data_IF_261486657522
#
_entry.id   IF_261486657522
#
_cell.length_a   1.000
_cell.length_b   1.000
_cell.length_c   1.000
_cell.angle_alpha   90.00
_cell.angle_beta   90.00
_cell.angle_gamma   90.00
#
_symmetry.space_group_name_H-M   'P 1'
#
loop_
_entity.id
_entity.type
_entity.pdbx_description
1 polymer ?
#
# COMPACT_ATOMS: atom_id res chain seq x y z
N UNK A 1 30.79 33.25 -32.09
CA UNK A 1 30.47 32.11 -31.44
C UNK A 1 28.83 32.05 -31.06
N UNK A 2 27.66 32.08 -32.13
CA UNK A 2 26.65 31.84 -31.56
C UNK A 2 26.12 29.87 -31.99
N UNK A 3 25.92 29.71 -30.51
CA UNK A 3 25.45 28.27 -30.01
C UNK A 3 24.28 28.55 -30.22
N UNK A 4 23.92 27.71 -31.52
CA UNK A 4 22.02 26.90 -32.02
C UNK A 4 22.23 25.71 -31.36
N UNK A 5 20.98 25.31 -32.12
CA UNK A 5 19.71 25.17 -31.25
C UNK A 5 18.91 24.16 -30.62
N UNK A 6 20.23 23.04 -29.93
CA UNK A 6 20.29 21.61 -30.11
C UNK A 6 19.91 21.08 -28.43
N UNK A 7 19.67 22.55 -27.68
CA UNK A 7 18.87 22.03 -25.94
C UNK A 7 17.51 22.74 -26.23
N UNK A 8 17.22 23.14 -27.13
CA UNK A 8 15.71 23.73 -27.63
C UNK A 8 14.90 22.21 -27.61
N UNK A 9 15.76 21.41 -28.89
CA UNK A 9 14.89 19.98 -29.47
C UNK A 9 14.78 19.04 -28.28
N UNK A 10 16.00 19.35 -27.16
CA UNK A 10 15.88 17.90 -26.17
C UNK A 10 14.59 18.41 -24.94
N UNK A 11 14.74 19.96 -24.48
CA UNK A 11 13.70 20.29 -23.77
C UNK A 11 12.50 19.85 -24.54
N UNK A 12 12.10 19.69 -25.95
CA UNK A 12 10.67 20.43 -26.65
C UNK A 12 10.70 18.56 -26.47
N UNK A 13 11.52 17.84 -26.85
CA UNK A 13 11.39 16.10 -26.89
C UNK A 13 11.10 15.71 -25.37
N UNK A 14 11.52 16.09 -24.37
CA UNK A 14 11.05 16.03 -22.96
C UNK A 14 9.65 16.52 -22.77
N UNK A 15 9.28 17.71 -23.08
CA UNK A 15 8.34 18.34 -22.55
C UNK A 15 7.11 17.36 -23.22
N UNK A 16 7.13 17.06 -24.84
CA UNK A 16 6.30 16.31 -25.41
C UNK A 16 6.42 14.75 -24.63
N UNK A 17 7.40 14.14 -24.49
CA UNK A 17 7.57 12.95 -23.68
C UNK A 17 6.91 12.77 -22.13
N UNK A 18 6.12 14.36 -21.44
CA UNK A 18 5.66 14.07 -20.40
C UNK A 18 4.11 14.43 -21.07
N UNK A 19 3.99 15.24 -21.69
CA UNK A 19 2.88 15.12 -22.28
C UNK A 19 2.16 13.78 -22.92
N UNK A 20 2.86 13.11 -23.71
CA UNK A 20 2.55 11.65 -24.12
C UNK A 20 2.35 10.86 -22.75
N UNK A 21 3.26 11.11 -21.62
CA UNK A 21 3.03 9.91 -20.39
C UNK A 21 1.71 10.65 -19.60
N UNK A 22 1.62 11.95 -19.22
CA UNK A 22 0.37 12.41 -18.92
C UNK A 22 -1.43 11.95 -19.22
N UNK A 23 -0.77 11.82 -20.92
CA UNK A 23 -2.32 11.42 -22.01
C UNK A 23 -2.42 10.16 -21.64
N UNK A 24 -1.06 9.33 -21.63
CA UNK A 24 -1.40 7.82 -21.23
C UNK A 24 -1.47 7.31 -20.12
N UNK A 25 -1.33 7.79 -18.95
CA UNK A 25 -1.69 7.74 -18.16
C UNK A 25 -3.63 7.98 -17.50
N UNK A 26 -4.01 8.97 -17.93
CA UNK A 26 -5.17 9.33 -17.94
C UNK A 26 -6.28 8.43 -19.05
N UNK A 27 -5.44 8.05 -20.28
CA UNK A 27 -6.35 6.89 -20.75
C UNK A 27 -6.29 5.35 -20.61
N UNK A 28 -5.44 5.18 -19.88
CA UNK A 28 -5.19 3.57 -19.33
C UNK A 28 -6.04 3.74 -18.14
N UNK A 29 -6.30 5.23 -17.36
CA UNK A 29 -7.41 4.94 -15.77
C UNK A 29 -8.25 5.06 -16.35
N UNK A 30 -8.92 5.36 -17.33
CA UNK A 30 -10.26 5.83 -18.03
C UNK A 30 -10.85 4.50 -18.91
N UNK A 31 -10.32 4.02 -19.92
CA UNK A 31 -9.96 2.55 -20.60
C UNK A 31 -10.31 1.57 -20.55
N UNK A 32 -9.16 1.23 -19.56
CA UNK A 32 -8.01 0.39 -19.03
C UNK A 32 -7.11 0.15 -20.03
N UNK A 33 -6.42 -0.99 -20.27
CA UNK A 33 -5.36 -1.91 -21.12
C UNK A 33 -5.19 -0.95 -22.70
N UNK A 34 -6.32 -0.95 -23.40
CA UNK A 34 -6.69 -1.42 -24.89
C UNK A 34 -6.73 -0.16 -25.57
N UNK A 35 -6.41 0.91 -24.95
CA UNK A 35 -6.21 1.96 -25.36
C UNK A 35 -5.36 1.87 -26.23
N UNK A 36 -5.47 2.59 -27.91
CA UNK A 36 -4.13 2.30 -28.52
C UNK A 36 -3.26 3.93 -28.79
N UNK A 37 -1.85 3.82 -29.02
CA UNK A 37 -1.28 4.49 -29.37
C UNK A 37 -1.75 5.47 -29.94
N UNK A 38 -2.49 5.48 -31.10
CA UNK A 38 -3.02 6.89 -32.11
C UNK A 38 -4.03 7.55 -30.99
N UNK A 39 -4.71 7.44 -30.46
CA UNK A 39 -5.74 7.87 -29.90
C UNK A 39 -4.68 8.41 -28.10
N UNK A 40 -3.76 7.82 -27.31
CA UNK A 40 -3.10 8.51 -26.94
C UNK A 40 -2.34 9.61 -27.22
N UNK A 41 -1.71 9.40 -28.54
CA UNK A 41 -0.92 11.08 -29.45
C UNK A 41 -1.99 11.72 -29.40
N UNK A 42 -3.26 11.78 -30.31
CA UNK A 42 -4.17 12.37 -30.33
C UNK A 42 -4.60 13.37 -28.77
N UNK A 43 -4.58 12.71 -27.92
CA UNK A 43 -5.29 13.64 -26.46
C UNK A 43 -3.97 13.88 -25.88
N UNK A 44 -2.64 13.85 -26.32
CA UNK A 44 -1.32 14.19 -26.42
C UNK A 44 -0.83 15.74 -26.81
N UNK A 45 -1.69 15.79 -27.86
CA UNK A 45 -1.82 16.66 -29.10
C UNK A 45 -0.38 16.39 -29.39
N UNK A 46 0.09 15.34 -29.76
CA UNK A 46 1.73 14.99 -30.71
C UNK A 46 1.07 14.12 -31.61
N UNK A 47 2.08 14.09 -32.55
CA UNK A 47 1.84 13.81 -34.07
C UNK A 47 2.59 11.71 -33.35
N UNK A 48 1.52 11.07 -33.88
CA UNK A 48 1.79 9.65 -33.82
C UNK A 48 3.09 9.16 -34.16
N UNK A 49 3.91 9.26 -35.27
CA UNK A 49 5.15 9.21 -35.38
C UNK A 49 5.94 9.28 -34.32
N UNK A 50 5.60 10.35 -33.48
CA UNK A 50 6.77 10.96 -32.39
C UNK A 50 6.72 9.95 -30.91
N UNK A 51 5.08 9.54 -31.16
CA UNK A 51 4.97 8.73 -30.32
C UNK A 51 5.39 7.49 -30.19
N UNK A 52 5.33 6.54 -31.82
CA UNK A 52 5.87 5.42 -32.11
C UNK A 52 7.12 5.08 -31.87
N UNK A 53 8.21 6.48 -32.23
CA UNK A 53 9.61 6.58 -32.26
C UNK A 53 10.19 6.32 -30.54
N UNK A 54 9.43 6.94 -29.74
CA UNK A 54 10.02 6.91 -28.11
C UNK A 54 8.91 5.56 -27.57
N UNK A 55 8.02 4.72 -27.53
CA UNK A 55 7.42 3.68 -27.69
C UNK A 55 6.60 2.93 -28.55
N UNK A 56 7.94 2.18 -29.02
CA UNK A 56 7.55 1.31 -30.12
C UNK A 56 6.58 0.04 -29.62
N UNK A 57 6.59 0.22 -28.43
CA UNK A 57 5.15 -1.40 -27.64
C UNK A 57 4.34 -0.40 -26.98
N UNK A 58 3.14 -0.84 -26.43
CA UNK A 58 2.41 -0.39 -25.86
C UNK A 58 3.07 -0.72 -24.50
N UNK A 59 3.79 -2.17 -24.08
CA UNK A 59 4.32 -2.73 -22.54
C UNK A 59 5.51 -1.43 -22.53
N UNK A 60 6.12 -0.42 -23.25
CA UNK A 60 7.22 0.20 -23.16
C UNK A 60 7.09 1.95 -22.92
N UNK A 61 5.43 2.08 -23.25
CA UNK A 61 4.59 3.25 -22.75
C UNK A 61 3.87 3.04 -21.32
N UNK A 62 3.39 1.78 -20.95
CA UNK A 62 3.00 1.32 -19.81
C UNK A 62 3.81 1.31 -18.71
N UNK A 63 5.21 1.34 -19.24
CA UNK A 63 6.88 0.97 -18.68
C UNK A 63 6.42 2.45 -17.82
N UNK A 64 6.51 2.94 -18.86
CA UNK A 64 7.13 4.89 -18.73
C UNK A 64 5.83 4.85 -17.98
N UNK A 65 4.98 5.06 -17.92
CA UNK A 65 3.71 5.91 -16.96
C UNK A 65 3.96 5.16 -15.64
N UNK A 66 4.30 4.06 -15.28
CA UNK A 66 3.96 3.46 -13.95
C UNK A 66 5.81 3.92 -13.10
N UNK A 67 6.78 4.25 -14.02
CA UNK A 67 8.31 4.70 -13.99
C UNK A 67 7.80 6.14 -13.63
N UNK A 68 7.15 7.21 -14.59
CA UNK A 68 6.59 8.14 -13.89
C UNK A 68 6.03 8.59 -12.55
N UNK A 69 4.82 7.56 -12.71
CA UNK A 69 3.83 7.69 -11.34
C UNK A 69 4.88 7.32 -9.93
N UNK A 70 5.82 6.57 -10.65
CA UNK A 70 6.29 6.02 -8.92
C UNK A 70 7.39 7.40 -8.79
N UNK A 71 8.25 7.66 -9.85
CA UNK A 71 9.41 8.79 -9.58
C UNK A 71 7.97 10.29 -9.19
N UNK A 72 6.99 10.45 -9.50
CA UNK A 72 6.83 11.92 -9.48
C UNK A 72 5.13 11.59 -7.74
N UNK A 73 5.74 10.18 -6.91
CA UNK A 73 5.78 9.49 -5.48
C UNK A 73 6.57 10.11 -4.69
N UNK A 74 7.97 9.88 -5.60
CA UNK A 74 9.53 9.96 -4.57
C UNK A 74 9.03 11.31 -4.59
N UNK A 75 9.48 12.00 -5.11
CA UNK A 75 9.10 13.47 -5.14
C UNK A 75 8.11 13.94 -4.35
N UNK A 76 7.40 13.26 -4.16
CA UNK A 76 5.97 14.38 -3.08
C UNK A 76 6.75 13.49 -1.64
N UNK A 77 7.20 12.56 -1.43
CA UNK A 77 7.69 12.16 -0.44
C UNK A 77 8.84 13.17 0.11
N UNK A 78 9.74 13.42 -0.65
CA UNK A 78 10.57 14.14 -0.19
C UNK A 78 9.96 15.83 0.17
N UNK A 79 8.53 16.07 -0.99
CA UNK A 79 8.26 17.28 -0.16
C UNK A 79 7.50 17.35 1.21
N UNK A 80 6.66 16.24 1.31
CA UNK A 80 6.03 15.63 2.57
C UNK A 80 7.30 15.46 3.76
N UNK A 81 8.84 14.67 3.49
CA UNK A 81 9.65 14.72 4.50
C UNK A 81 10.13 16.37 4.74
N UNK A 82 10.44 17.06 4.32
CA UNK A 82 10.52 18.71 4.42
C UNK A 82 9.48 19.34 5.27
N UNK A 83 8.46 18.71 6.29
CA UNK A 83 7.59 19.26 6.83
C UNK A 83 7.75 19.46 8.17
N UNK A 84 7.49 19.86 9.08
CA UNK A 84 8.22 20.17 10.79
C UNK A 84 7.53 18.85 11.50
N UNK A 85 6.20 18.66 11.10
CA UNK A 85 5.66 17.04 11.92
C UNK A 85 6.10 15.84 10.89
N UNK A 86 6.85 15.27 11.53
CA UNK A 86 7.41 13.65 11.01
C UNK A 86 5.68 13.20 11.12
N UNK A 87 5.15 12.73 11.86
CA UNK A 87 4.14 11.80 11.63
C UNK A 87 2.30 12.58 10.67
N UNK A 88 2.71 13.78 10.84
CA UNK A 88 1.47 14.49 10.29
C UNK A 88 1.94 14.27 8.42
N UNK A 89 3.76 14.39 8.52
CA UNK A 89 4.47 14.30 7.51
C UNK A 89 3.75 12.39 5.88
N UNK A 90 3.83 12.10 7.79
CA UNK A 90 4.01 10.29 7.18
C UNK A 90 2.19 9.89 6.70
N UNK A 91 1.31 10.44 7.08
CA UNK A 91 -0.07 10.28 7.28
C UNK A 91 -0.51 11.18 6.24
N UNK A 92 -0.21 12.63 5.76
CA UNK A 92 -0.07 12.93 4.48
C UNK A 92 0.10 12.60 3.61
N UNK A 93 1.35 12.23 3.30
CA UNK A 93 2.18 11.21 2.24
C UNK A 93 1.12 9.60 2.25
N UNK A 94 0.90 9.03 2.60
CA UNK A 94 -0.34 7.63 2.57
C UNK A 94 -1.48 8.20 1.93
N UNK A 95 -2.05 9.56 2.61
CA UNK A 95 -3.27 9.80 1.69
C UNK A 95 -2.73 10.46 0.72
N UNK A 96 -2.36 10.79 0.25
CA UNK A 96 -1.78 11.56 -1.52
C UNK A 96 -1.43 10.43 -2.03
N UNK A 97 -0.59 9.50 -1.63
CA UNK A 97 -0.58 7.92 -2.28
C UNK A 97 -2.15 7.30 -2.82
N UNK A 98 -2.96 7.43 -1.78
CA UNK A 98 -4.21 6.45 -1.84
C UNK A 98 -4.99 7.43 -2.90
N UNK A 99 -5.21 8.58 -2.82
CA UNK A 99 -5.82 9.64 -3.84
C UNK A 99 -4.99 9.59 -4.92
N UNK A 100 -3.61 9.58 -5.00
CA UNK A 100 -3.08 9.24 -6.78
C UNK A 100 -3.18 8.07 -6.95
N UNK A 101 -3.65 6.91 -6.27
CA UNK A 101 -3.87 5.52 -6.75
C UNK A 101 -5.56 5.87 -7.51
N UNK A 102 -6.11 6.29 -7.16
CA UNK A 102 -7.34 6.16 -8.41
C UNK A 102 -7.74 5.86 -9.40
N UNK A 103 -8.32 5.29 -10.19
CA UNK A 103 -8.23 5.25 -11.29
C UNK A 103 -6.95 4.14 -11.81
N UNK A 104 -5.79 3.88 -10.96
CA UNK A 104 -4.79 3.58 -11.38
C UNK A 104 -4.69 1.78 -11.19
N UNK A 105 -5.49 1.00 -11.49
CA UNK A 105 -6.05 -0.31 -11.11
C UNK A 105 -5.19 -0.92 -12.34
N UNK A 106 -6.02 -0.37 -13.45
CA UNK A 106 -5.69 -1.17 -15.04
C UNK A 106 -4.47 -1.14 -14.81
N UNK A 107 -3.68 0.18 -14.97
CA UNK A 107 -2.24 -0.08 -15.62
C UNK A 107 -1.19 -1.32 -14.89
N UNK A 108 -1.82 -1.37 -13.36
CA UNK A 108 -0.41 -2.57 -12.72
C UNK A 108 -1.69 -3.94 -12.97
N UNK A 109 -2.38 -4.01 -13.41
CA UNK A 109 -3.17 -5.53 -13.28
C UNK A 109 -2.83 -5.75 -15.32
N UNK A 110 -2.40 -5.18 -15.78
CA UNK A 110 -1.96 -5.28 -17.20
C UNK A 110 -0.41 -5.44 -17.33
N UNK A 111 0.27 -5.16 -16.37
CA UNK A 111 1.43 -5.84 -16.60
C UNK A 111 1.90 -7.26 -15.78
N UNK A 112 1.01 -7.40 -14.47
CA UNK A 112 0.82 -8.86 -14.05
C UNK A 112 0.59 -10.00 -14.79
N UNK A 113 -0.05 -9.49 -16.27
CA UNK A 113 -0.72 -10.76 -16.73
C UNK A 113 0.20 -11.33 -17.90
N UNK A 114 1.08 -10.82 -18.36
CA UNK A 114 2.47 -11.23 -19.11
C UNK A 114 3.81 -11.40 -18.71
N UNK A 115 4.62 -12.16 -18.70
CA UNK A 115 5.97 -12.92 -18.26
C UNK A 115 6.88 -11.99 -18.82
N UNK A 116 7.99 -11.76 -18.00
CA UNK A 116 9.52 -11.43 -17.67
C UNK A 116 8.99 -9.59 -17.59
N UNK A 117 8.34 -9.25 -16.38
CA UNK A 117 8.25 -8.43 -15.48
C UNK A 117 8.59 -8.14 -13.95
N UNK A 118 9.39 -7.27 -13.31
CA UNK A 118 9.51 -5.82 -14.02
C UNK A 118 10.86 -5.78 -14.79
N UNK A 119 10.94 -5.03 -15.69
CA UNK A 119 12.20 -4.69 -16.40
C UNK A 119 13.04 -3.78 -15.39
N UNK A 120 14.33 -3.59 -15.54
CA UNK A 120 15.44 -2.74 -14.51
C UNK A 120 14.92 -1.60 -14.33
N UNK A 121 14.08 -0.73 -14.82
CA UNK A 121 13.96 0.51 -14.87
C UNK A 121 12.30 0.70 -13.67
N UNK A 122 12.04 0.12 -14.41
CA UNK A 122 10.40 0.14 -13.28
C UNK A 122 11.18 0.04 -11.66
N UNK A 123 11.83 -1.50 -11.76
CA UNK A 123 12.73 -2.05 -9.93
C UNK A 123 13.77 -0.85 -9.26
N UNK A 124 14.11 0.18 -10.42
CA UNK A 124 14.81 1.15 -10.11
C UNK A 124 13.97 2.17 -9.52
N UNK A 125 13.05 2.49 -10.16
CA UNK A 125 11.88 3.28 -9.33
C UNK A 125 11.30 2.81 -8.36
N UNK A 126 10.63 1.50 -8.35
CA UNK A 126 9.66 0.96 -7.24
C UNK A 126 11.21 1.08 -6.02
N UNK A 127 12.13 0.72 -5.88
CA UNK A 127 13.20 0.47 -4.54
C UNK A 127 13.37 1.95 -4.39
N UNK A 128 13.44 3.01 -5.03
CA UNK A 128 13.43 4.17 -4.93
C UNK A 128 12.28 5.34 -4.01
N UNK A 129 11.32 4.83 -4.82
CA UNK A 129 10.09 4.94 -3.67
C UNK A 129 9.84 4.09 -1.98
N UNK A 130 10.19 3.13 -2.40
CA UNK A 130 10.79 2.24 -1.16
C UNK A 130 11.15 2.74 -0.13
N UNK A 131 12.42 3.59 -0.81
CA UNK A 131 13.32 3.88 0.26
C UNK A 131 13.04 5.16 0.77
N UNK A 132 11.71 6.01 -0.07
CA UNK A 132 11.30 7.72 0.20
C UNK A 132 10.29 6.98 1.36
N UNK A 133 9.25 6.25 1.46
CA UNK A 133 8.81 5.78 2.05
C UNK A 133 9.28 5.52 3.03
N UNK A 134 10.49 4.56 3.65
CA UNK A 134 10.92 3.79 4.81
C UNK A 134 11.13 5.41 5.44
N UNK A 135 12.12 6.06 4.83
CA UNK A 135 12.57 7.32 5.36
C UNK A 135 11.82 7.80 6.27
N UNK A 136 10.01 8.14 5.84
CA UNK A 136 9.33 9.21 6.34
C UNK A 136 8.71 7.94 7.55
N UNK A 137 8.54 6.47 6.88
CA UNK A 137 8.10 6.08 8.61
C UNK A 137 8.89 6.13 9.38
N UNK A 138 10.29 5.95 9.18
CA UNK A 138 11.65 6.04 10.80
C UNK A 138 11.37 7.47 11.04
N UNK A 139 11.27 8.09 10.69
CA UNK A 139 11.04 9.76 10.84
C UNK A 139 9.74 9.70 11.85
N UNK A 140 8.64 9.24 11.38
CA UNK A 140 7.40 9.13 12.46
C UNK A 140 7.33 8.17 12.98
N UNK A 141 7.87 6.88 13.29
CA UNK A 141 8.28 5.85 14.52
C UNK A 141 9.69 6.93 15.39
N UNK A 142 10.27 7.57 15.05
CA UNK A 142 10.99 8.51 16.10
C UNK A 142 10.97 9.39 16.64
N UNK A 143 9.62 10.06 16.53
CA UNK A 143 9.04 11.02 16.43
C UNK A 143 7.54 10.28 17.92
N UNK A 144 7.62 8.69 17.44
CA UNK A 144 6.19 8.07 18.45
C UNK A 144 5.35 8.52 17.77
N UNK A 145 5.04 8.50 16.66
CA UNK A 145 3.35 9.51 16.37
C UNK A 145 3.24 8.17 15.41
N UNK A 146 4.02 6.81 15.22
CA UNK A 146 4.09 5.47 14.49
C UNK A 146 4.16 4.57 15.55
N UNK A 147 3.47 3.80 15.74
CA UNK A 147 4.00 2.37 16.09
C UNK A 147 5.21 1.62 15.07
N UNK A 148 6.17 1.41 15.81
CA UNK A 148 7.86 0.06 15.88
C UNK A 148 7.54 -0.91 15.22
N UNK A 149 6.69 -1.69 15.44
CA UNK A 149 6.63 -3.02 14.92
C UNK A 149 6.06 -3.42 13.49
N UNK A 150 5.89 -2.04 12.77
CA UNK A 150 4.92 -1.86 11.58
C UNK A 150 6.39 -1.83 10.54
N UNK A 151 6.39 -2.24 9.08
CA UNK A 151 7.62 -2.40 7.87
C UNK A 151 6.85 -1.48 7.19
N UNK A 152 7.88 -1.17 6.12
CA UNK A 152 8.00 -0.54 4.61
C UNK A 152 6.78 -1.56 4.05
N UNK A 153 7.33 -2.41 4.05
CA UNK A 153 6.20 -3.80 3.33
C UNK A 153 5.05 -3.88 3.92
N UNK A 154 4.77 -3.70 5.33
CA UNK A 154 3.46 -3.33 6.03
C UNK A 154 2.68 -2.38 5.42
N UNK A 155 3.05 -1.53 5.53
CA UNK A 155 2.31 0.07 5.02
C UNK A 155 1.96 0.30 3.63
N UNK A 156 3.27 -0.73 2.84
CA UNK A 156 3.12 -0.83 1.27
C UNK A 156 1.58 -1.51 1.08
N UNK A 157 1.42 -2.42 1.73
CA UNK A 157 0.33 -3.87 1.72
C UNK A 157 -1.09 -3.01 1.77
N UNK A 158 -0.36 -1.95 3.33
CA UNK A 158 -1.56 -1.73 3.57
C UNK A 158 -2.44 -0.81 2.84
N UNK A 159 -1.25 0.48 2.15
CA UNK A 159 -1.61 1.38 1.15
C UNK A 159 -2.64 0.98 -0.11
N UNK A 160 -1.94 0.04 -0.77
CA UNK A 160 -2.50 -1.07 -1.75
C UNK A 160 -4.07 -1.33 -1.39
N UNK A 161 -4.35 -2.13 -0.20
CA UNK A 161 -5.49 -2.81 0.25
C UNK A 161 -6.45 -1.33 0.24
N UNK A 162 -5.86 -0.08 0.86
CA UNK A 162 -6.61 1.20 1.26
C UNK A 162 -7.54 1.36 -0.15
N UNK A 163 -6.38 1.63 -1.65
CA UNK A 163 -6.86 1.97 -2.81
C UNK A 163 -8.11 0.87 -3.24
N UNK A 164 -7.64 -0.43 -2.77
CA UNK A 164 -8.79 -1.55 -3.27
C UNK A 164 -10.01 -1.07 -2.49
N UNK A 165 -9.95 -1.04 -0.97
CA UNK A 165 -11.27 -0.72 -0.59
C UNK A 165 -11.77 0.27 -0.70
N UNK A 166 -10.84 1.37 -1.31
CA UNK A 166 -11.50 2.92 -1.80
C UNK A 166 -12.50 2.59 -2.94
N UNK A 167 -11.28 1.96 -4.17
CA UNK A 167 -12.62 1.45 -5.29
C UNK A 167 -13.68 0.79 -5.14
N UNK A 168 -13.96 -0.24 -4.04
CA UNK A 168 -15.06 -1.01 -3.81
C UNK A 168 -16.30 -0.02 -3.45
N UNK A 169 -16.04 0.77 -2.97
CA UNK A 169 -17.29 1.95 -2.42
C UNK A 169 -17.65 2.81 -3.34
N UNK A 170 -19.13 2.54 -3.72
CA UNK A 170 -19.72 3.15 -4.57
C UNK A 170 -19.93 4.95 -3.64
N UNK A 171 -20.25 4.79 -2.37
CA UNK A 171 -20.06 6.22 -1.95
C UNK A 171 -18.19 6.81 -1.63
N UNK A 172 -17.70 7.90 -2.30
CA UNK A 172 -16.60 8.37 -2.02
C UNK A 172 -16.40 8.76 -0.42
N UNK A 173 -17.43 9.02 0.54
CA UNK A 173 -16.91 9.50 2.00
C UNK A 173 -17.22 7.70 2.56
N UNK A 174 -17.35 6.90 2.01
CA UNK A 174 -17.28 5.06 2.86
C UNK A 174 -15.96 5.00 2.39
N UNK A 175 -15.37 5.31 1.34
CA UNK A 175 -14.07 4.93 0.97
C UNK A 175 -13.24 5.75 1.82
N UNK A 176 -13.35 6.87 2.03
CA UNK A 176 -12.53 7.90 2.55
C UNK A 176 -12.59 7.50 4.03
N UNK A 177 -13.56 6.90 4.71
CA UNK A 177 -13.86 6.81 6.24
C UNK A 177 -12.86 5.26 6.62
N UNK A 178 -13.03 4.86 5.44
CA UNK A 178 -12.30 3.37 5.60
C UNK A 178 -10.83 3.45 5.50
N UNK A 179 -10.26 3.99 4.66
CA UNK A 179 -8.72 4.23 4.41
C UNK A 179 -8.50 5.29 5.82
N UNK A 180 -8.94 5.97 6.52
CA UNK A 180 -8.76 6.94 7.70
C UNK A 180 -8.76 5.95 8.29
N UNK A 181 -9.45 4.91 9.17
CA UNK A 181 -9.08 4.15 9.55
C UNK A 181 -8.44 3.12 9.81
N UNK A 182 -8.13 2.62 8.34
CA UNK A 182 -6.87 1.57 8.11
C UNK A 182 -5.50 2.59 8.40
N UNK A 183 -5.32 3.55 8.28
CA UNK A 183 -4.16 4.50 8.75
C UNK A 183 -4.36 4.63 10.01
N UNK A 184 -5.35 5.28 10.91
CA UNK A 184 -4.91 5.19 12.18
C UNK A 184 -4.83 4.22 13.22
N UNK A 185 -4.57 2.91 12.50
CA UNK A 185 -3.79 1.60 12.93
C UNK A 185 -2.91 1.46 13.31
N UNK A 186 -1.94 2.38 12.53
CA UNK A 186 -0.22 3.01 12.59
C UNK A 186 0.10 3.79 13.91
N UNK A 187 -0.43 4.54 14.28
CA UNK A 187 -0.84 5.55 15.05
C UNK A 187 0.02 4.70 16.45
N UNK A 188 0.90 5.24 17.03
CA UNK A 188 1.71 4.74 18.45
C UNK A 188 0.58 4.33 19.35
N UNK A 189 0.53 3.08 19.88
CA UNK A 189 -0.48 2.61 20.80
C UNK A 189 -0.56 3.42 21.88
N UNK A 190 -1.99 4.43 22.39
CA UNK A 190 -1.87 5.46 23.79
C UNK A 190 -2.09 4.68 24.85
N UNK A 191 -0.71 4.78 25.38
CA UNK A 191 -0.47 4.00 26.77
C UNK A 191 -1.71 3.05 27.10
N UNK A 192 -2.40 1.90 26.60
CA UNK A 192 -3.21 0.70 27.61
C UNK A 192 -2.32 0.04 28.05
N UNK A 193 -2.26 -0.02 29.60
CA UNK A 193 -2.04 -1.20 30.44
C UNK A 193 -2.34 -2.38 30.03
N UNK A 194 -2.99 -2.81 29.16
CA UNK A 194 -2.60 -4.19 28.48
C UNK A 194 -3.58 -4.51 27.06
N UNK A 195 -2.19 -4.11 26.31
CA UNK A 195 -2.84 -4.30 25.00
C UNK A 195 -2.82 -5.61 24.43
N UNK A 196 -4.15 -6.16 24.28
CA UNK A 196 -4.70 -7.61 24.05
C UNK A 196 -4.50 -7.76 22.47
N UNK A 197 -3.29 -7.80 22.30
CA UNK A 197 -2.93 -8.48 20.99
C UNK A 197 -4.35 -8.67 19.96
N UNK A 198 -4.17 -8.00 18.27
CA UNK A 198 -5.19 -8.37 17.75
C UNK A 198 -5.05 -9.61 17.16
N UNK A 199 -6.37 -11.00 17.25
CA UNK A 199 -6.01 -12.08 17.56
C UNK A 199 -5.93 -12.05 15.73
N UNK A 200 -5.32 -12.60 15.33
CA UNK A 200 -4.49 -12.39 13.52
C UNK A 200 -4.95 -14.12 12.93
N UNK A 201 -5.38 -15.07 13.70
CA UNK A 201 -5.83 -16.32 13.15
C UNK A 201 -7.42 -16.03 13.17
N UNK A 202 -8.19 -16.46 12.19
CA UNK A 202 -9.48 -17.10 12.33
C UNK A 202 -9.85 -18.43 13.20
N UNK A 203 -9.81 -17.80 14.87
CA UNK A 203 -9.31 -18.87 15.67
C UNK A 203 -10.13 -20.75 14.88
N UNK A 204 -8.98 -21.37 15.14
CA UNK A 204 -9.28 -22.62 15.33
C UNK A 204 -10.37 -22.66 16.41
N UNK A 205 -11.41 -23.04 16.40
CA UNK A 205 -12.14 -22.75 17.39
C UNK A 205 -11.47 -23.79 18.59
N UNK A 206 -10.92 -22.68 19.52
CA UNK A 206 -9.80 -23.62 20.50
C UNK A 206 -10.74 -24.65 21.26
N UNK A 207 -10.55 -25.99 21.11
CA UNK A 207 -10.53 -26.83 21.60
C UNK A 207 -11.27 -27.11 23.30
N UNK A 208 -12.95 -26.98 23.39
CA UNK A 208 -13.23 -26.44 24.61
C UNK A 208 -12.36 -26.89 25.09
N UNK A 209 -11.74 -26.43 26.38
CA UNK A 209 -10.97 -26.48 27.46
C UNK A 209 -11.62 -27.98 28.42
N UNK A 210 -11.22 -28.94 28.43
CA UNK A 210 -11.57 -30.50 29.21
C UNK A 210 -11.05 -30.40 30.46
N UNK A 211 -11.84 -30.99 31.46
CA UNK A 211 -11.12 -30.95 32.50
C UNK A 211 -10.42 -32.75 32.49
N UNK A 212 -9.29 -31.96 33.18
CA UNK A 212 -8.30 -33.41 33.00
C UNK A 212 -8.56 -34.46 33.98
N UNK A 213 -9.11 -34.31 34.75
CA UNK A 213 -9.82 -35.67 35.07
C UNK A 213 -10.73 -36.47 34.98
N UNK A 214 -11.75 -36.30 34.36
CA UNK A 214 -13.38 -36.57 33.44
C UNK A 214 -14.09 -36.07 32.60
N UNK A 215 -12.81 -35.32 31.50
CA UNK A 215 -13.00 -35.19 30.14
C UNK A 215 -14.17 -34.49 30.02
N UNK A 216 -14.86 -34.21 31.13
CA UNK A 216 -16.16 -33.02 30.74
C UNK A 216 -15.52 -31.84 30.42
N UNK A 217 -16.53 -31.41 29.54
CA UNK A 217 -16.17 -29.47 29.13
C UNK A 217 -16.37 -28.73 29.84
N UNK A 218 -15.56 -27.42 29.53
CA UNK A 218 -15.53 -26.58 30.80
C UNK A 218 -15.62 -25.88 29.99
N UNK A 219 -16.58 -24.99 31.26
CA UNK A 219 -16.85 -23.63 30.31
C UNK A 219 -15.76 -22.26 30.17
N UNK A 220 -15.72 -21.92 29.06
CA UNK A 220 -14.49 -20.77 28.97
C UNK A 220 -15.13 -19.57 29.38
N UNK A 221 -14.30 -18.74 30.94
CA UNK A 221 -14.45 -17.47 31.02
C UNK A 221 -13.52 -16.56 29.95
N UNK A 222 -14.43 -15.77 30.21
CA UNK A 222 -13.82 -14.57 29.35
C UNK A 222 -12.55 -13.74 30.18
N UNK A 223 -12.39 -14.06 31.32
CA UNK A 223 -11.66 -13.49 32.36
C UNK A 223 -11.18 -14.68 33.36
N UNK A 224 -9.42 -14.22 33.66
CA UNK A 224 -8.80 -15.24 34.34
C UNK A 224 -8.01 -16.43 34.29
N UNK A 225 -7.63 -17.25 35.01
CA UNK A 225 -6.66 -18.31 34.65
C UNK A 225 -7.63 -19.40 34.59
N UNK A 226 -7.26 -20.42 33.08
CA UNK A 226 -8.29 -21.42 32.90
C UNK A 226 -8.74 -22.22 33.76
N UNK A 227 -9.81 -22.83 33.71
CA UNK A 227 -10.11 -23.44 35.11
C UNK A 227 -9.31 -25.20 34.25
N UNK A 228 -8.68 -25.67 35.53
CA UNK A 228 -8.28 -27.33 34.55
C UNK A 228 -9.28 -28.51 35.13
N UNK A 229 -10.36 -28.34 35.71
CA UNK A 229 -10.99 -29.09 36.44
C UNK A 229 -12.60 -28.46 36.63
N UNK A 230 -13.52 -29.47 36.34
CA UNK A 230 -15.02 -29.42 35.70
C UNK A 230 -15.95 -28.87 37.87
N UNK A 231 -15.17 -29.08 38.89
CA UNK A 231 -15.90 -28.71 40.02
C UNK A 231 -14.91 -29.63 40.75
N UNK A 232 -15.63 -29.47 42.16
CA UNK A 232 -14.81 -29.58 43.94
C UNK A 232 -14.58 -31.57 43.89
N UNK A 233 -15.42 -32.34 43.39
CA UNK A 233 -15.11 -33.69 43.19
C UNK A 233 -14.17 -33.85 42.45
N UNK A 234 -13.73 -33.70 40.89
CA UNK A 234 -12.38 -33.81 40.15
C UNK A 234 -11.26 -33.20 40.45
N UNK A 235 -11.09 -31.61 41.47
CA UNK A 235 -10.45 -31.78 42.41
C UNK A 235 -9.25 -32.35 43.24
N UNK A 236 -10.39 -33.00 43.95
CA UNK A 236 -10.38 -33.47 45.33
C UNK A 236 -9.87 -35.21 44.63
N UNK A 237 -10.11 -35.40 43.60
CA UNK A 237 -9.65 -36.83 43.02
C UNK A 237 -8.17 -36.66 42.34
N UNK A 238 -7.92 -35.41 41.65
CA UNK A 238 -6.67 -35.33 41.06
C UNK A 238 -5.56 -34.87 42.51
N UNK A 239 -6.34 -34.51 43.43
CA UNK A 239 -5.44 -34.36 44.53
C UNK A 239 -4.83 -35.56 45.25
N UNK A 240 -5.76 -36.40 45.49
CA UNK A 240 -5.86 -37.67 46.04
C UNK A 240 -5.03 -38.73 45.02
N UNK A 241 -4.64 -38.50 43.60
CA UNK A 241 -3.69 -39.35 42.91
C UNK A 241 -2.31 -38.77 42.94
N UNK A 242 -1.93 -37.72 43.45
CA UNK A 242 -0.34 -37.11 43.46
C UNK A 242 0.00 -37.25 45.22
N UNK A 243 -0.60 -38.06 46.01
CA UNK A 243 -0.48 -38.31 47.26
C UNK A 243 -0.25 -39.43 47.85
#
# INVERSE_FOLDING_TARGET
MTAAPQDAGRADARRNRRKVLAAASQAFDEHGPDVSLGVIAHQAGVGAGTVYRHFPSKEILLEAVLVQQLDDLVEAARQWAARVDPAAAFFGFLLEVVDKSRGRKHACDALTTQTSWPRPSLAASARRFRQALDELLRAAQRAGGVRTDVSTDDVTALTVGCATIWAAHRDPNGGARMVRLALESLRAPSNVTQGRGFRDTPGTLHAMPRCEECGARLEARSTGRPARYCGATCRQRAHRRLS
#
